data_IF_117350082373
#
_entry.id   IF_117350082373
#
_cell.length_a   1.000
_cell.length_b   1.000
_cell.length_c   1.000
_cell.angle_alpha   90.00
_cell.angle_beta   90.00
_cell.angle_gamma   90.00
#
_symmetry.space_group_name_H-M   'P 1'
#
loop_
_entity.id
_entity.type
_entity.pdbx_description
1 polymer ?
#
# COMPACT_ATOMS: atom_id res chain seq x y z
N UNK A 1 -47.14 -21.08 11.00
CA UNK A 1 -46.92 -19.94 11.85
C UNK A 1 -46.04 -18.71 10.91
N UNK A 2 -46.34 -17.33 10.23
CA UNK A 2 -45.53 -16.75 9.51
C UNK A 2 -45.00 -15.99 10.22
N UNK A 3 -43.44 -15.44 9.68
CA UNK A 3 -42.60 -14.47 9.71
C UNK A 3 -42.58 -13.74 11.06
N UNK A 4 -41.50 -13.83 11.65
CA UNK A 4 -40.67 -12.85 12.47
C UNK A 4 -39.30 -12.79 12.46
N UNK A 5 -38.96 -13.31 11.17
CA UNK A 5 -37.72 -13.60 11.70
C UNK A 5 -36.61 -12.68 10.30
N UNK A 6 -37.20 -11.73 10.03
CA UNK A 6 -36.63 -10.48 9.17
C UNK A 6 -35.80 -9.39 9.96
N UNK A 7 -36.17 -9.18 11.39
CA UNK A 7 -35.85 -8.13 12.23
C UNK A 7 -34.26 -8.66 12.81
N UNK A 8 -34.30 -10.12 13.46
CA UNK A 8 -33.26 -10.52 13.90
C UNK A 8 -31.96 -11.14 13.08
N UNK A 9 -32.27 -11.36 11.68
CA UNK A 9 -31.41 -11.13 10.73
C UNK A 9 -30.74 -10.36 9.95
N UNK A 10 -31.38 -9.06 10.29
CA UNK A 10 -30.52 -7.60 10.04
C UNK A 10 -29.69 -7.20 11.18
N UNK A 11 -30.52 -7.57 12.22
CA UNK A 11 -29.31 -6.85 13.61
C UNK A 11 -28.46 -7.85 13.62
N UNK A 12 -28.32 -9.26 13.34
CA UNK A 12 -26.97 -10.43 13.31
C UNK A 12 -26.14 -9.33 12.11
N UNK A 13 -26.26 -9.54 10.98
CA UNK A 13 -26.04 -8.30 9.86
C UNK A 13 -25.31 -7.48 10.03
N UNK A 14 -26.06 -6.47 10.89
CA UNK A 14 -25.08 -5.19 11.54
C UNK A 14 -24.21 -5.67 12.28
N UNK A 15 -24.42 -6.46 13.55
CA UNK A 15 -23.06 -6.60 14.60
C UNK A 15 -21.95 -7.20 13.77
N UNK A 16 -22.40 -8.11 12.58
CA UNK A 16 -21.04 -8.76 12.28
C UNK A 16 -20.25 -7.84 11.22
N UNK A 17 -20.56 -6.60 10.79
CA UNK A 17 -19.92 -5.60 10.23
C UNK A 17 -19.23 -4.97 11.23
N UNK A 18 -19.43 -4.51 12.29
CA UNK A 18 -18.98 -3.58 13.46
C UNK A 18 -17.49 -4.61 13.66
N UNK A 19 -17.82 -5.38 14.34
CA UNK A 19 -17.25 -6.55 14.61
C UNK A 19 -15.97 -6.73 13.35
N UNK A 20 -16.02 -6.84 12.33
CA UNK A 20 -15.10 -6.93 11.37
C UNK A 20 -14.15 -5.58 10.97
N UNK A 21 -15.16 -3.98 11.43
CA UNK A 21 -14.90 -2.91 11.73
C UNK A 21 -13.61 -3.06 12.93
N UNK A 22 -13.81 -3.06 13.64
CA UNK A 22 -13.12 -3.41 15.17
C UNK A 22 -12.25 -4.13 15.47
N UNK A 23 -12.21 -5.42 13.85
CA UNK A 23 -10.94 -5.92 13.79
C UNK A 23 -10.10 -4.94 12.76
N UNK A 24 -10.57 -4.29 11.50
CA UNK A 24 -9.63 -3.75 10.79
C UNK A 24 -9.22 -2.73 11.77
N UNK A 25 -9.48 -2.14 12.84
CA UNK A 25 -9.23 -0.92 13.65
C UNK A 25 -7.57 -1.66 14.46
N UNK A 26 -7.92 -2.33 14.72
CA UNK A 26 -6.85 -3.35 15.75
C UNK A 26 -5.69 -3.79 14.91
N UNK A 27 -6.01 -4.07 13.85
CA UNK A 27 -4.76 -5.03 12.86
C UNK A 27 -4.43 -3.78 12.09
N UNK A 28 -5.18 -2.70 12.11
CA UNK A 28 -3.80 -1.34 11.41
C UNK A 28 -2.76 -0.86 12.68
N UNK A 29 -2.87 -1.14 14.45
CA UNK A 29 -1.77 -1.34 14.93
C UNK A 29 -0.77 -2.12 14.88
N UNK A 30 -0.80 -2.97 14.11
CA UNK A 30 0.57 -4.27 14.26
C UNK A 30 1.36 -3.35 13.06
N UNK A 31 1.33 -2.96 11.99
CA UNK A 31 2.44 -2.66 11.65
C UNK A 31 3.13 -1.29 12.53
N UNK A 32 2.42 -0.71 12.41
CA UNK A 32 3.02 0.39 13.58
C UNK A 32 3.87 -0.04 14.23
N UNK A 33 3.35 -0.68 15.15
CA UNK A 33 4.41 -1.55 16.53
C UNK A 33 5.63 -1.91 16.18
N UNK A 34 5.26 -2.75 14.56
CA UNK A 34 6.43 -3.40 14.53
C UNK A 34 7.53 -2.15 13.46
N UNK A 35 7.12 -1.44 13.42
CA UNK A 35 7.83 0.19 12.68
C UNK A 35 8.76 0.12 13.78
N UNK A 36 7.97 0.50 15.31
CA UNK A 36 8.67 1.22 16.58
C UNK A 36 9.94 0.09 16.97
N UNK A 37 9.60 -0.92 17.09
CA UNK A 37 10.53 -2.10 17.42
C UNK A 37 11.85 -3.00 16.71
N UNK A 38 11.17 -2.68 15.16
CA UNK A 38 11.88 -3.56 14.36
C UNK A 38 12.75 -2.66 13.31
N UNK A 39 12.44 -1.36 13.34
CA UNK A 39 12.81 -0.20 12.23
C UNK A 39 13.37 1.06 12.74
N UNK A 40 12.50 1.65 12.10
CA UNK A 40 13.98 3.74 12.32
C UNK A 40 12.67 4.45 12.35
N UNK A 41 11.30 4.04 12.90
CA UNK A 41 10.37 4.97 13.64
C UNK A 41 10.52 6.14 13.84
N UNK A 42 11.66 5.90 14.76
CA UNK A 42 12.20 7.02 15.85
C UNK A 42 12.98 7.93 14.78
N UNK A 43 13.45 7.55 13.42
CA UNK A 43 13.70 8.69 12.77
C UNK A 43 12.87 9.56 11.92
N UNK A 44 11.74 9.04 12.10
CA UNK A 44 10.68 9.75 11.48
C UNK A 44 10.28 11.46 11.59
N UNK A 45 10.80 11.86 12.79
CA UNK A 45 10.71 12.79 13.22
C UNK A 45 11.92 14.13 12.82
N UNK A 46 12.73 13.69 12.40
CA UNK A 46 13.82 14.80 11.95
C UNK A 46 13.78 14.53 10.66
N UNK A 47 13.38 13.16 9.91
CA UNK A 47 13.25 13.36 8.35
C UNK A 47 12.28 14.08 8.21
N UNK A 48 10.79 14.05 8.98
CA UNK A 48 10.51 15.17 8.76
C UNK A 48 10.20 16.78 8.64
N UNK A 49 11.00 16.85 9.95
CA UNK A 49 11.51 18.30 9.85
C UNK A 49 12.27 18.67 8.91
N UNK A 50 13.69 17.79 8.79
CA UNK A 50 14.71 17.99 7.16
C UNK A 50 14.08 18.39 6.26
N UNK A 51 12.63 17.81 5.93
CA UNK A 51 12.05 17.98 4.40
C UNK A 51 11.13 19.66 4.95
N UNK A 52 11.00 19.62 5.96
CA UNK A 52 10.11 21.33 5.67
C UNK A 52 10.87 22.41 5.87
N UNK A 53 12.20 21.92 6.10
CA UNK A 53 13.36 22.88 6.45
C UNK A 53 13.78 23.10 4.93
N UNK A 54 13.70 22.26 4.19
CA UNK A 54 14.15 22.06 3.07
C UNK A 54 15.85 21.34 2.72
N UNK A 55 16.39 21.19 4.30
CA UNK A 55 17.37 20.32 4.35
C UNK A 55 17.62 19.07 4.21
N UNK A 56 16.29 18.34 3.77
CA UNK A 56 16.38 16.74 3.50
C UNK A 56 17.15 16.66 2.56
N UNK A 57 18.20 15.51 2.80
CA UNK A 57 18.47 14.77 1.50
C UNK A 57 17.83 14.28 0.95
N UNK A 58 16.84 14.05 1.24
CA UNK A 58 15.41 12.77 0.97
C UNK A 58 14.86 13.97 -0.01
N UNK A 59 15.02 15.40 -0.13
CA UNK A 59 14.52 16.48 -1.14
C UNK A 59 15.01 16.04 -2.68
N UNK A 60 14.56 15.31 -2.90
CA UNK A 60 14.91 14.28 -4.25
C UNK A 60 13.67 14.04 -5.23
N UNK A 61 13.43 15.12 -6.19
CA UNK A 61 12.57 15.16 -7.10
C UNK A 61 12.54 13.69 -7.79
N UNK A 62 13.41 12.80 -7.70
CA UNK A 62 13.37 11.11 -7.98
C UNK A 62 12.53 10.73 -7.17
N UNK A 63 11.74 11.26 -5.66
CA UNK A 63 11.10 10.30 -4.63
C UNK A 63 9.52 11.07 -4.68
N UNK A 64 9.63 11.95 -5.08
CA UNK A 64 8.62 12.97 -5.57
C UNK A 64 7.10 12.91 -3.83
N UNK A 65 7.52 12.79 -2.68
CA UNK A 65 7.01 12.68 -1.52
C UNK A 65 6.42 14.11 -1.05
N UNK A 66 5.73 14.55 -2.05
CA UNK A 66 5.34 16.39 -1.21
C UNK A 66 4.01 15.86 -0.82
N UNK A 67 3.03 15.40 -1.12
CA UNK A 67 1.67 15.12 -0.54
C UNK A 67 1.71 14.77 0.73
N UNK A 68 2.27 13.87 0.92
CA UNK A 68 2.43 13.28 2.22
C UNK A 68 2.89 14.07 3.85
N UNK A 69 4.32 14.76 3.44
CA UNK A 69 4.64 15.84 4.53
C UNK A 69 3.63 17.02 4.61
N UNK A 70 3.48 17.40 3.55
CA UNK A 70 2.58 18.73 3.19
C UNK A 70 1.16 18.55 4.16
N UNK A 71 0.34 17.40 4.15
CA UNK A 71 -0.83 16.78 4.51
C UNK A 71 -0.33 17.24 6.21
N UNK A 72 0.84 16.33 6.46
CA UNK A 72 0.63 15.69 7.86
C UNK A 72 1.36 17.07 8.67
N UNK A 73 2.07 18.14 8.20
CA UNK A 73 2.43 19.87 8.60
C UNK A 73 1.24 19.85 8.77
N UNK A 74 -0.11 20.24 7.49
CA UNK A 74 -1.20 20.75 8.04
C UNK A 74 -2.19 20.15 9.30
N UNK A 75 -1.78 18.70 9.03
CA UNK A 75 -2.27 18.40 10.57
C UNK A 75 -1.34 18.67 12.04
N UNK A 76 -0.82 18.51 12.00
CA UNK A 76 0.36 19.26 13.09
C UNK A 76 -0.25 20.61 13.18
N UNK A 77 0.21 21.33 12.07
CA UNK A 77 -0.66 22.63 12.74
C UNK A 77 -1.77 22.87 13.12
N UNK A 78 -2.92 22.00 12.52
CA UNK A 78 -4.27 21.72 13.07
C UNK A 78 -4.21 21.34 14.60
N UNK A 79 -3.51 20.40 14.81
CA UNK A 79 -3.38 20.32 16.40
C UNK A 79 -3.19 20.96 17.26
N UNK A 80 -2.06 21.65 16.99
CA UNK A 80 -1.26 22.80 17.95
C UNK A 80 -2.61 24.06 18.12
N UNK A 81 -3.31 24.59 16.97
CA UNK A 81 -3.96 25.88 17.05
C UNK A 81 -5.46 25.12 17.59
N UNK A 82 -5.81 23.96 18.05
CA UNK A 82 -7.40 23.55 18.27
C UNK A 82 -6.48 22.52 19.83
N UNK A 83 -6.62 21.24 19.83
CA UNK A 83 -6.30 20.39 20.95
C UNK A 83 -5.40 20.58 21.73
N UNK A 84 -4.34 20.94 21.08
CA UNK A 84 -3.31 21.44 22.23
C UNK A 84 -3.18 22.47 22.72
N UNK A 85 -4.04 23.81 22.51
CA UNK A 85 -4.62 24.73 23.31
C UNK A 85 -5.71 24.36 24.37
N UNK A 86 -6.45 23.44 24.21
CA UNK A 86 -7.05 22.90 24.92
C UNK A 86 -6.96 21.75 26.34
N UNK A 87 -5.93 20.97 25.89
CA UNK A 87 -5.08 19.86 26.66
C UNK A 87 -3.90 19.97 26.19
N UNK A 88 -2.95 20.86 26.73
CA UNK A 88 -1.54 21.13 26.47
C UNK A 88 -0.86 19.42 26.46
N UNK A 89 -0.81 18.45 25.86
CA UNK A 89 -0.12 16.92 26.12
C UNK A 89 1.36 17.19 26.85
N UNK A 90 1.83 17.47 26.78
CA UNK A 90 3.20 17.30 26.79
C UNK A 90 3.15 18.36 28.56
N UNK A 91 3.20 19.06 28.70
CA UNK A 91 2.60 19.86 30.07
C UNK A 91 2.22 18.96 31.10
N UNK A 92 1.09 18.33 30.57
CA UNK A 92 0.26 17.33 31.74
C UNK A 92 0.20 15.35 31.20
N UNK A 93 1.34 15.18 30.55
CA UNK A 93 2.29 13.89 30.17
C UNK A 93 3.32 14.08 30.38
N UNK A 94 3.94 13.65 31.95
CA UNK A 94 5.68 13.31 32.08
C UNK A 94 5.67 11.87 31.70
N UNK A 95 6.22 11.96 30.38
CA UNK A 95 7.10 10.42 30.42
C UNK A 95 7.85 10.27 30.84
N UNK A 96 8.06 9.90 32.26
CA UNK A 96 8.70 8.96 33.07
C UNK A 96 8.92 7.31 32.93
N UNK A 97 9.45 7.36 31.75
CA UNK A 97 9.52 5.66 31.24
C UNK A 97 10.50 4.80 31.51
N UNK A 98 10.19 4.24 32.70
CA UNK A 98 11.03 3.37 33.73
C UNK A 98 11.60 2.03 32.71
N UNK A 99 12.95 2.26 32.49
CA UNK A 99 13.41 0.70 31.86
C UNK A 99 12.55 -0.54 32.44
N UNK A 100 11.81 -1.01 31.95
CA UNK A 100 10.66 -2.03 32.08
C UNK A 100 11.47 -3.60 31.10
N UNK A 101 12.10 -3.50 30.49
CA UNK A 101 12.75 -5.05 29.24
C UNK A 101 14.24 -4.50 28.90
N UNK A 102 15.03 -5.61 28.48
CA UNK A 102 15.99 -5.44 28.32
C UNK A 102 16.43 -4.56 27.58
N UNK A 103 17.43 -4.22 27.14
CA UNK A 103 17.94 -2.85 26.23
C UNK A 103 18.16 -3.35 24.57
N UNK A 104 16.79 -2.99 23.47
CA UNK A 104 17.45 -2.66 22.14
C UNK A 104 17.72 -0.94 21.97
N UNK A 105 19.14 -1.17 21.57
CA UNK A 105 19.29 0.67 21.13
C UNK A 105 18.37 1.16 20.77
N UNK A 106 17.40 0.62 20.08
CA UNK A 106 16.04 1.57 19.47
C UNK A 106 15.07 2.35 20.64
N UNK A 107 14.97 0.90 20.92
CA UNK A 107 14.49 1.97 22.98
C UNK A 107 14.85 3.10 23.46
N UNK A 108 16.45 2.74 23.42
CA UNK A 108 16.86 4.52 24.57
C UNK A 108 16.70 5.51 23.38
N UNK A 109 16.82 5.17 22.07
CA UNK A 109 17.03 6.27 21.22
C UNK A 109 15.15 7.00 21.00
N UNK A 110 14.69 5.93 21.07
CA UNK A 110 12.86 6.59 21.50
C UNK A 110 12.81 7.29 22.59
N UNK A 111 13.13 7.21 23.71
CA UNK A 111 12.99 7.45 24.71
C UNK A 111 13.55 8.80 24.89
N UNK A 112 14.67 8.77 24.39
CA UNK A 112 15.56 10.33 24.26
C UNK A 112 14.47 11.23 23.38
N UNK A 113 13.88 10.68 22.12
CA UNK A 113 13.06 11.46 20.93
C UNK A 113 11.90 12.15 22.09
N UNK A 114 11.08 11.07 23.12
CA UNK A 114 10.15 11.85 23.26
C UNK A 114 10.48 12.50 24.36
N UNK A 115 11.51 12.88 24.84
CA UNK A 115 12.27 13.80 25.86
C UNK A 115 12.47 14.82 24.87
N UNK A 116 12.35 15.44 23.64
CA UNK A 116 12.51 16.05 22.87
C UNK A 116 11.58 17.58 22.90
N UNK A 117 11.55 18.52 23.04
CA UNK A 117 10.38 19.57 23.18
C UNK A 117 9.51 19.25 21.75
N UNK A 118 8.25 19.82 21.59
CA UNK A 118 7.50 19.06 20.59
C UNK A 118 7.19 17.44 19.98
N UNK A 119 8.40 16.93 20.40
CA UNK A 119 8.17 15.41 19.06
C UNK A 119 7.47 14.42 20.14
N UNK A 120 6.87 14.61 20.95
CA UNK A 120 5.74 13.89 21.47
C UNK A 120 4.41 14.20 20.98
N UNK A 121 4.00 15.56 20.67
CA UNK A 121 3.48 15.96 19.84
C UNK A 121 2.82 15.36 18.14
N UNK A 122 4.23 15.54 18.28
CA UNK A 122 4.67 15.33 16.61
C UNK A 122 3.95 13.54 16.55
N UNK A 123 4.75 12.80 16.95
CA UNK A 123 4.69 11.71 17.13
C UNK A 123 3.26 11.20 17.26
N UNK A 124 2.95 11.77 18.29
CA UNK A 124 1.40 11.55 18.70
C UNK A 124 0.17 11.43 17.29
N UNK A 125 0.67 12.28 16.32
CA UNK A 125 0.18 12.78 15.14
C UNK A 125 0.26 11.61 13.93
N UNK A 126 1.87 11.32 13.77
CA UNK A 126 2.07 10.52 13.00
C UNK A 126 1.74 8.86 13.57
N UNK A 127 1.63 8.64 14.60
CA UNK A 127 0.45 7.19 14.78
C UNK A 127 -0.80 7.24 14.59
N UNK A 128 -1.16 8.51 14.46
CA UNK A 128 -2.63 8.48 14.22
C UNK A 128 -2.95 8.57 12.83
N UNK A 129 -2.11 9.38 12.26
CA UNK A 129 -2.72 9.61 10.74
C UNK A 129 -1.72 7.91 10.44
N UNK A 130 -0.76 7.35 10.28
CA UNK A 130 -0.37 5.89 10.23
C UNK A 130 -1.56 4.95 10.42
N UNK A 131 -2.26 5.04 11.63
CA UNK A 131 -3.60 4.07 11.62
C UNK A 131 -4.08 4.88 10.80
N UNK A 132 -4.88 5.52 10.45
CA UNK A 132 -5.83 5.94 9.59
C UNK A 132 -5.56 5.70 8.20
N UNK A 133 -4.04 5.50 7.85
CA UNK A 133 -3.87 5.15 6.01
C UNK A 133 -3.72 3.78 6.43
N UNK A 134 -3.42 2.85 7.31
CA UNK A 134 -3.51 1.18 7.72
C UNK A 134 -5.15 0.85 7.55
N UNK A 135 -6.27 1.73 8.47
CA UNK A 135 -6.96 1.37 8.68
C UNK A 135 -8.03 1.36 7.00
N UNK A 136 -7.89 2.25 6.21
CA UNK A 136 -8.08 2.72 5.21
C UNK A 136 -7.63 1.69 4.10
N UNK A 137 -6.40 0.97 4.42
CA UNK A 137 -6.10 0.10 3.21
C UNK A 137 -6.86 -0.96 3.85
N UNK A 138 -6.49 -1.18 5.10
CA UNK A 138 -7.15 -2.72 5.29
C UNK A 138 -9.09 -2.79 4.60
N UNK A 139 -9.50 -1.56 5.11
CA UNK A 139 -11.47 -1.49 4.63
C UNK A 139 -10.94 -1.65 2.84
N UNK A 140 -10.23 -0.71 2.50
CA UNK A 140 -10.29 -0.65 1.32
C UNK A 140 -10.07 -1.99 0.46
N UNK A 141 -9.02 -2.49 0.89
CA UNK A 141 -8.80 -4.26 0.80
C UNK A 141 -9.64 -5.34 0.64
N UNK A 142 -10.40 -5.11 1.77
CA UNK A 142 -11.61 -5.95 2.25
C UNK A 142 -12.58 -5.65 1.56
N UNK A 143 -13.00 -4.35 0.94
CA UNK A 143 -13.99 -3.90 -0.05
C UNK A 143 -13.85 -4.61 -1.29
N UNK A 144 -12.46 -4.42 -1.92
CA UNK A 144 -12.45 -4.83 -3.06
C UNK A 144 -12.20 -6.59 -3.28
N UNK A 145 -11.74 -7.50 -2.30
CA UNK A 145 -11.65 -8.73 -2.17
C UNK A 145 -12.94 -9.19 -2.63
N UNK A 146 -14.06 -8.86 -1.64
CA UNK A 146 -15.49 -8.91 -2.14
C UNK A 146 -16.18 -8.93 -3.11
N UNK A 147 -15.41 -8.63 -4.16
CA UNK A 147 -15.90 -8.66 -5.43
C UNK A 147 -15.60 -10.04 -6.14
N UNK A 148 -14.25 -10.54 -5.76
CA UNK A 148 -14.03 -11.49 -6.31
C UNK A 148 -14.39 -13.07 -5.65
N UNK A 149 -14.74 -12.57 -4.09
CA UNK A 149 -15.13 -13.89 -3.18
C UNK A 149 -16.59 -13.26 -2.62
N UNK A 150 -16.84 -14.78 -2.09
CA UNK A 150 -18.45 -13.95 -1.42
C UNK A 150 -18.16 -14.02 0.15
N UNK A 151 -17.20 -15.02 0.46
CA UNK A 151 -17.24 -15.02 2.20
C UNK A 151 -16.39 -13.84 2.51
N UNK A 152 -16.90 -13.47 3.57
CA UNK A 152 -16.82 -12.11 4.05
C UNK A 152 -15.48 -12.55 5.36
N UNK A 153 -15.85 -13.93 5.87
CA UNK A 153 -14.43 -14.69 6.69
C UNK A 153 -13.32 -14.72 6.26
N UNK A 154 -13.36 -15.37 4.89
CA UNK A 154 -12.19 -15.37 4.20
C UNK A 154 -11.55 -14.11 3.99
N UNK A 155 -12.73 -13.12 3.35
CA UNK A 155 -11.44 -11.84 3.14
C UNK A 155 -11.21 -11.30 4.79
N UNK A 156 -11.54 -11.51 5.60
CA UNK A 156 -10.88 -11.01 6.87
C UNK A 156 -9.75 -11.50 6.99
N UNK A 157 -9.74 -13.01 6.88
CA UNK A 157 -8.52 -13.76 6.90
C UNK A 157 -7.40 -13.13 6.26
N UNK A 158 -7.49 -13.02 5.07
CA UNK A 158 -6.72 -12.69 3.74
C UNK A 158 -6.50 -10.99 4.71
N UNK A 159 -7.32 -10.09 5.51
CA UNK A 159 -6.94 -8.68 5.85
C UNK A 159 -5.68 -9.11 7.03
N UNK A 160 -5.74 -10.44 7.63
CA UNK A 160 -4.98 -10.77 8.80
C UNK A 160 -3.54 -10.50 7.97
N UNK A 161 -3.38 -11.66 7.48
CA UNK A 161 -2.11 -11.54 6.05
C UNK A 161 -1.61 -10.42 6.01
N UNK A 162 -2.42 -9.65 5.12
CA UNK A 162 -1.70 -8.13 5.15
C UNK A 162 -1.61 -7.44 6.41
N UNK A 163 -2.19 -7.17 7.13
CA UNK A 163 -1.78 -6.77 8.35
C UNK A 163 -0.53 -7.14 8.90
N UNK A 164 -0.15 -8.90 8.66
CA UNK A 164 1.08 -9.12 9.04
C UNK A 164 2.11 -8.83 7.89
N UNK A 165 1.99 -9.13 6.56
CA UNK A 165 3.07 -8.45 5.65
C UNK A 165 3.36 -7.01 5.39
N UNK A 166 2.99 -5.82 6.04
CA UNK A 166 2.76 -4.70 6.26
C UNK A 166 3.89 -4.58 7.84
N UNK A 167 3.65 -5.57 8.24
CA UNK A 167 4.28 -5.35 9.48
C UNK A 167 5.29 -5.95 9.47
N UNK A 168 5.76 -6.97 8.50
CA UNK A 168 7.21 -7.37 8.31
C UNK A 168 7.84 -7.07 6.84
N UNK A 169 7.13 -5.85 6.31
CA UNK A 169 7.64 -4.44 5.38
C UNK A 169 8.46 -3.80 5.78
N UNK A 170 8.60 -3.97 7.44
CA UNK A 170 9.67 -3.16 7.77
C UNK A 170 11.13 -2.53 7.67
N UNK A 171 11.42 -3.47 6.82
CA UNK A 171 13.52 -3.46 6.87
C UNK A 171 13.59 -1.98 6.01
N UNK A 172 14.37 -0.89 7.14
CA UNK A 172 15.34 0.29 7.26
C UNK A 172 13.78 0.86 6.82
N UNK A 173 12.63 1.28 7.38
CA UNK A 173 11.55 1.88 7.14
C UNK A 173 10.93 2.70 8.77
N UNK A 174 10.82 4.28 8.09
CA UNK A 174 10.40 5.41 9.55
C UNK A 174 8.72 4.75 9.22
N UNK A 175 7.63 5.71 9.55
CA UNK A 175 6.10 5.93 8.91
C UNK A 175 6.06 6.03 7.64
N UNK A 176 6.88 6.10 6.85
CA UNK A 176 6.83 6.32 5.48
C UNK A 176 5.39 6.67 5.10
N UNK A 177 5.08 7.40 4.89
CA UNK A 177 3.16 7.63 4.59
C UNK A 177 3.26 7.36 3.02
N UNK A 178 4.13 7.53 2.54
CA UNK A 178 4.02 7.72 0.53
C UNK A 178 3.49 6.18 0.34
N UNK A 179 4.64 5.08 0.96
CA UNK A 179 4.04 3.71 0.05
C UNK A 179 3.01 3.57 0.52
N UNK A 180 1.92 4.17 1.56
CA UNK A 180 0.71 3.60 2.20
C UNK A 180 -0.60 4.38 1.57
N UNK A 181 -0.36 5.98 1.36
CA UNK A 181 -1.04 6.29 0.49
C UNK A 181 -0.87 6.13 -1.10
N UNK A 182 0.08 5.29 -1.50
CA UNK A 182 0.39 4.74 -2.94
C UNK A 182 -1.17 3.95 -3.24
N UNK A 183 -0.67 2.91 -2.12
CA UNK A 183 -1.55 1.73 -1.82
C UNK A 183 -3.06 1.96 -1.64
N UNK A 184 -3.22 3.31 -1.08
CA UNK A 184 -4.87 3.66 -1.05
C UNK A 184 -5.31 4.46 -2.56
N UNK A 185 -4.27 4.70 -3.45
CA UNK A 185 -4.67 5.52 -4.67
C UNK A 185 -4.97 4.35 -5.32
N UNK A 186 -3.97 3.29 -5.26
CA UNK A 186 -4.19 1.86 -6.78
C UNK A 186 -5.84 0.97 -6.54
N UNK A 187 -6.28 0.96 -4.28
CA UNK A 187 -7.36 0.45 -4.42
C UNK A 187 -8.40 1.21 -4.84
N UNK A 188 -8.39 2.81 -4.76
CA UNK A 188 -9.16 3.27 -5.21
C UNK A 188 -9.74 3.16 -6.78
N UNK A 189 -8.15 3.00 -6.91
CA UNK A 189 -8.56 3.55 -8.63
C UNK A 189 -8.97 1.71 -9.13
N UNK A 190 -8.81 0.65 -8.29
CA UNK A 190 -9.18 -0.93 -8.70
C UNK A 190 -10.44 -0.98 -7.94
N UNK A 191 -11.06 -0.19 -7.04
CA UNK A 191 -12.56 -0.06 -7.36
C UNK A 191 -13.22 0.16 -7.94
N UNK A 192 -12.95 1.81 -8.37
CA UNK A 192 -13.66 2.22 -9.80
C UNK A 192 -13.89 1.75 -10.76
N UNK A 193 -12.64 0.92 -11.10
CA UNK A 193 -12.42 -0.36 -12.19
C UNK A 193 -13.69 -1.47 -12.04
N UNK A 194 -13.14 -2.01 -10.78
CA UNK A 194 -14.03 -3.27 -10.68
C UNK A 194 -15.96 -2.95 -10.49
N UNK A 195 -16.28 -1.67 -9.74
CA UNK A 195 -17.33 -1.53 -9.16
C UNK A 195 -17.82 -0.89 -10.42
N UNK A 196 -17.61 -0.33 -11.35
CA UNK A 196 -17.79 0.38 -12.74
C UNK A 196 -18.66 1.98 -12.26
N UNK A 197 -17.42 2.11 -11.54
CA UNK A 197 -17.88 3.95 -10.63
C UNK A 197 -17.66 4.71 -12.13
N UNK A 198 -17.93 6.34 -12.02
CA UNK A 198 -17.26 7.07 -12.82
C UNK A 198 -16.26 7.10 -12.85
N UNK A 199 -15.84 7.06 -14.18
CA UNK A 199 -14.40 6.87 -14.62
C UNK A 199 -13.56 8.71 -14.26
N UNK A 200 -14.22 9.51 -14.04
CA UNK A 200 -13.89 10.54 -13.83
C UNK A 200 -13.25 10.35 -12.05
N UNK A 201 -13.65 9.85 -11.26
CA UNK A 201 -12.82 10.09 -10.00
C UNK A 201 -11.20 8.97 -10.31
N UNK A 202 -10.80 8.92 -11.74
CA UNK A 202 -9.51 8.63 -11.88
C UNK A 202 -8.84 9.94 -11.60
N UNK A 203 -9.36 11.02 -11.89
CA UNK A 203 -9.00 12.72 -12.60
C UNK A 203 -8.11 13.39 -10.87
N UNK A 204 -8.55 13.02 -9.85
CA UNK A 204 -8.38 13.69 -8.83
C UNK A 204 -7.27 12.54 -8.28
N UNK A 205 -7.53 11.05 -8.32
CA UNK A 205 -6.74 10.19 -8.11
C UNK A 205 -4.97 10.08 -8.82
N UNK A 206 -5.17 10.16 -10.09
CA UNK A 206 -3.90 10.72 -10.55
C UNK A 206 -3.58 11.51 -10.58
N UNK A 207 -3.70 12.78 -10.38
CA UNK A 207 -3.03 14.18 -9.64
C UNK A 207 -2.64 13.89 -8.50
N UNK A 208 -3.57 13.15 -7.46
CA UNK A 208 -2.84 13.46 -6.30
C UNK A 208 -1.57 12.08 -6.10
N UNK A 209 -1.40 10.98 -7.08
CA UNK A 209 -0.54 9.85 -6.84
C UNK A 209 0.40 10.93 -7.66
N UNK A 210 0.37 11.83 -8.16
CA UNK A 210 1.65 12.44 -9.40
C UNK A 210 1.98 12.98 -7.66
N UNK A 211 1.70 13.51 -7.04
CA UNK A 211 2.60 14.66 -5.90
C UNK A 211 2.82 13.52 -5.10
N UNK A 212 2.78 12.44 -5.21
CA UNK A 212 2.98 11.25 -4.27
C UNK A 212 4.42 10.50 -4.60
N UNK A 213 4.18 10.05 -5.86
CA UNK A 213 4.96 8.89 -5.98
C UNK A 213 5.18 8.73 -7.76
N UNK A 214 6.41 8.52 -8.48
CA UNK A 214 6.35 8.28 -9.60
C UNK A 214 5.75 7.00 -10.27
N UNK A 215 5.64 6.36 -9.64
CA UNK A 215 4.75 4.88 -9.61
C UNK A 215 3.27 4.91 -10.17
N UNK A 216 2.36 6.16 -9.20
CA UNK A 216 1.62 6.60 -9.58
C UNK A 216 1.12 6.49 -10.96
N UNK A 217 1.88 6.52 -11.77
CA UNK A 217 1.83 6.63 -13.36
C UNK A 217 1.36 5.10 -14.07
N UNK A 218 1.35 4.17 -12.78
CA UNK A 218 0.67 2.88 -13.78
C UNK A 218 -1.30 3.03 -13.52
N UNK A 219 -1.73 3.97 -12.65
CA UNK A 219 -2.50 4.20 -12.39
C UNK A 219 -3.39 4.29 -13.89
N UNK A 220 -3.22 5.17 -14.02
CA UNK A 220 -3.51 5.36 -16.05
C UNK A 220 -3.88 3.96 -16.56
N UNK A 221 -2.55 3.37 -16.74
CA UNK A 221 -2.15 2.19 -17.41
C UNK A 221 -3.25 0.83 -16.63
N UNK A 222 -3.53 0.86 -15.91
CA UNK A 222 -4.12 -0.05 -14.84
C UNK A 222 -5.79 0.11 -15.37
N UNK A 223 -6.40 1.40 -15.50
CA UNK A 223 -7.35 1.59 -15.81
C UNK A 223 -7.33 1.37 -17.38
N UNK A 224 -6.72 1.36 -18.19
CA UNK A 224 -6.43 0.96 -19.50
C UNK A 224 -6.40 -0.22 -19.67
N UNK A 225 -5.68 -1.05 -19.39
CA UNK A 225 -5.41 -2.39 -19.63
C UNK A 225 -6.77 -3.35 -18.66
N UNK A 226 -7.55 -2.77 -18.04
CA UNK A 226 -8.75 -3.56 -17.50
C UNK A 226 -9.81 -3.26 -18.79
N UNK A 227 -9.72 -2.27 -19.84
CA UNK A 227 -10.64 -2.50 -20.69
C UNK A 227 -10.22 -3.09 -22.06
N UNK A 228 -9.15 -3.87 -22.05
CA UNK A 228 -8.57 -4.33 -23.13
C UNK A 228 -9.36 -5.71 -22.93
N UNK A 229 -9.60 -6.26 -24.09
CA UNK A 229 -9.97 -7.54 -24.11
C UNK A 229 -9.26 -8.77 -24.64
N UNK A 230 -8.81 -9.67 -24.12
CA UNK A 230 -7.70 -10.61 -24.17
C UNK A 230 -8.48 -11.85 -23.95
N UNK A 231 -10.17 -11.99 -24.22
CA UNK A 231 -10.46 -13.39 -24.36
C UNK A 231 -10.54 -14.29 -25.30
N UNK A 232 -9.68 -14.04 -26.10
CA UNK A 232 -9.79 -14.24 -27.49
C UNK A 232 -7.96 -15.29 -27.43
N UNK A 233 -7.51 -14.33 -26.53
CA UNK A 233 -6.23 -15.30 -26.61
C UNK A 233 -6.04 -16.37 -26.08
N UNK A 234 -6.26 -17.75 -26.74
CA UNK A 234 -6.08 -18.92 -26.80
C UNK A 234 -4.74 -19.05 -25.57
N UNK A 235 -4.72 -20.08 -24.73
CA UNK A 235 -3.18 -20.36 -23.70
C UNK A 235 -2.73 -21.29 -24.69
N UNK A 236 -1.74 -20.57 -24.97
CA UNK A 236 -0.49 -21.56 -25.98
C UNK A 236 0.10 -20.95 -27.20
N UNK A 237 -0.59 -19.52 -28.18
CA UNK A 237 0.11 -18.60 -29.02
C UNK A 237 -0.07 -17.50 -28.64
N UNK A 238 0.55 -16.58 -28.11
CA UNK A 238 0.60 -15.20 -27.94
C UNK A 238 0.35 -14.74 -29.54
N UNK A 239 -1.07 -14.33 -29.95
CA UNK A 239 -1.09 -13.17 -30.89
C UNK A 239 -1.47 -12.00 -30.89
N UNK A 240 -0.85 -11.14 -30.84
CA UNK A 240 -1.49 -9.61 -31.00
C UNK A 240 -1.97 -9.32 -31.81
N UNK A 241 -2.57 -10.03 -32.56
CA UNK A 241 -3.65 -9.63 -33.56
C UNK A 241 -5.05 -10.10 -33.24
N UNK A 242 -4.68 -10.53 -31.87
CA UNK A 242 -6.60 -11.51 -31.16
C UNK A 242 -6.62 -10.52 -30.57
N UNK A 243 -6.23 -9.13 -30.00
CA UNK A 243 -6.41 -8.26 -28.80
C UNK A 243 -7.48 -7.61 -29.56
N UNK A 244 -8.64 -7.40 -28.53
CA UNK A 244 -9.64 -6.57 -28.93
C UNK A 244 -9.37 -5.18 -27.75
N UNK A 245 -8.84 -4.17 -28.70
CA UNK A 245 -8.55 -3.18 -28.27
C UNK A 245 -9.61 -1.92 -27.64
N UNK A 246 -9.94 -0.92 -26.66
CA UNK A 246 -10.83 -0.45 -26.14
C UNK A 246 -11.09 0.34 -27.02
N UNK A 247 -12.13 1.02 -26.56
CA UNK A 247 -12.99 2.57 -27.68
C UNK A 247 -12.05 3.42 -27.65
N UNK A 248 -11.99 4.51 -28.80
CA UNK A 248 -10.77 5.57 -28.52
C UNK A 248 -11.03 6.39 -27.25
N UNK A 249 -12.63 6.87 -27.01
CA UNK A 249 -12.83 7.64 -25.76
C UNK A 249 -12.11 7.03 -24.17
N UNK A 250 -11.77 5.66 -24.70
CA UNK A 250 -10.81 5.05 -23.34
C UNK A 250 -9.14 5.86 -23.56
N UNK A 251 -8.71 5.27 -24.63
CA UNK A 251 -7.34 6.13 -25.22
C UNK A 251 -7.47 7.82 -25.02
N UNK A 252 -8.42 8.11 -25.29
CA UNK A 252 -8.08 9.86 -24.87
C UNK A 252 -8.04 10.01 -23.64
N UNK A 253 -8.91 8.90 -23.15
CA UNK A 253 -8.84 9.74 -21.63
C UNK A 253 -7.86 9.09 -20.75
N UNK A 254 -7.36 7.56 -21.01
CA UNK A 254 -5.82 7.61 -20.64
C UNK A 254 -5.00 8.56 -20.97
N UNK A 255 -5.00 9.58 -22.35
CA UNK A 255 -3.86 9.99 -22.55
C UNK A 255 -4.12 11.39 -22.02
N UNK A 256 -5.09 11.97 -21.48
CA UNK A 256 -5.66 13.23 -20.70
C UNK A 256 -4.95 12.59 -18.90
N UNK A 257 -5.49 11.72 -18.37
CA UNK A 257 -4.69 11.29 -17.11
C UNK A 257 -2.77 10.90 -17.38
N UNK A 258 -2.33 10.39 -17.94
CA UNK A 258 -1.08 10.81 -18.34
C UNK A 258 -0.49 12.24 -18.34
N UNK A 259 -1.24 13.12 -19.37
CA UNK A 259 -1.10 14.73 -19.10
C UNK A 259 -0.73 14.78 -18.03
N UNK A 260 -2.01 15.20 -17.49
CA UNK A 260 -1.57 15.69 -15.94
C UNK A 260 -1.18 14.67 -14.66
N UNK A 261 -0.33 13.86 -14.99
CA UNK A 261 0.11 13.03 -14.21
C UNK A 261 1.49 13.89 -14.74
N UNK A 262 1.88 13.79 -16.01
CA UNK A 262 3.11 14.41 -16.63
C UNK A 262 3.46 15.92 -16.15
N UNK A 263 2.14 16.90 -16.03
CA UNK A 263 2.15 18.54 -15.61
C UNK A 263 2.60 18.56 -14.28
N UNK A 264 2.00 17.85 -13.61
CA UNK A 264 2.18 17.96 -12.14
C UNK A 264 3.67 17.44 -12.13
N UNK A 265 4.45 16.50 -12.35
CA UNK A 265 5.88 15.69 -12.39
C UNK A 265 6.42 16.87 -12.92
N UNK A 266 6.08 17.41 -14.23
CA UNK A 266 7.37 18.67 -15.10
C UNK A 266 7.40 19.94 -14.04
N UNK A 267 6.28 20.36 -13.71
CA UNK A 267 5.91 21.15 -12.63
C UNK A 267 7.10 21.07 -11.45
N UNK A 268 6.99 19.85 -10.90
CA UNK A 268 7.82 19.75 -9.46
C UNK A 268 8.90 20.00 -9.63
N UNK A 269 9.23 19.68 -10.67
CA UNK A 269 10.99 19.56 -11.15
C UNK A 269 11.30 21.00 -11.65
N UNK A 270 10.21 21.31 -12.08
CA UNK A 270 10.64 23.21 -12.47
C UNK A 270 11.06 24.03 -11.02
N UNK A 271 9.91 23.78 -9.70
CA UNK A 271 9.51 24.51 -9.22
C UNK A 271 10.81 24.00 -7.56
N UNK A 272 10.85 23.08 -7.95
CA UNK A 272 11.85 22.50 -6.71
C UNK A 272 13.82 22.49 -7.41
N UNK A 273 13.98 22.45 -8.86
CA UNK A 273 15.01 22.72 -9.41
C UNK A 273 15.47 20.51 -9.49
N UNK A 274 16.50 20.28 -10.67
CA UNK A 274 16.84 18.61 -11.10
C UNK A 274 17.43 18.71 -9.42
N UNK A 275 17.09 17.50 -8.73
CA UNK A 275 18.01 16.78 -8.14
C UNK A 275 19.00 15.11 -8.56
N UNK A 276 20.05 15.07 -8.53
CA UNK A 276 20.20 13.66 -9.10
C UNK A 276 19.54 12.49 -8.18
N UNK A 277 19.27 11.34 -8.16
CA UNK A 277 18.98 10.26 -7.82
C UNK A 277 19.93 9.86 -7.04
N UNK A 278 19.36 9.81 -5.55
CA UNK A 278 20.01 9.92 -4.20
C UNK A 278 20.56 7.99 -4.50
N UNK A 279 22.02 7.50 -4.55
CA UNK A 279 22.68 6.44 -4.72
C UNK A 279 22.86 5.76 -3.19
N UNK A 280 21.56 4.90 -2.84
CA UNK A 280 21.69 3.62 -2.01
C UNK A 280 22.08 2.47 -2.56
N UNK A 281 23.80 2.40 -1.81
CA UNK A 281 24.81 1.51 -2.19
C UNK A 281 25.62 1.51 -3.51
N UNK A 282 24.84 1.55 -4.48
CA UNK A 282 25.23 1.81 -5.89
C UNK A 282 23.84 2.73 -6.28
N UNK A 283 24.86 2.69 -7.47
CA UNK A 283 23.63 3.56 -8.94
C UNK A 283 22.45 2.49 -9.47
N UNK A 284 21.50 3.27 -9.51
CA UNK A 284 20.13 2.56 -10.54
C UNK A 284 20.52 2.07 -11.70
N UNK A 285 19.57 1.22 -11.95
CA UNK A 285 19.84 0.86 -13.44
C UNK A 285 20.72 -0.88 -13.09
N UNK A 286 21.62 -1.24 -14.14
CA UNK A 286 22.16 -2.62 -14.04
C UNK A 286 23.07 -2.78 -12.72
N UNK A 287 23.75 -2.04 -12.23
CA UNK A 287 24.13 -1.75 -10.97
C UNK A 287 23.24 -2.69 -9.86
N UNK A 288 22.19 -1.86 -9.32
CA UNK A 288 21.31 -2.20 -8.59
C UNK A 288 20.45 -3.62 -8.71
N UNK A 289 20.60 -3.87 -10.46
CA UNK A 289 19.68 -5.14 -10.43
C UNK A 289 20.92 -6.36 -10.08
N UNK A 290 22.11 -5.83 -10.16
CA UNK A 290 23.00 -7.00 -9.63
C UNK A 290 23.02 -6.85 -8.43
N UNK A 291 23.29 -5.78 -7.87
CA UNK A 291 23.43 -6.13 -6.12
C UNK A 291 21.75 -6.98 -5.48
N UNK A 292 20.65 -6.28 -5.95
CA UNK A 292 18.96 -7.36 -5.91
C UNK A 292 19.26 -8.42 -6.25
N UNK A 293 19.94 -8.96 -7.17
CA UNK A 293 20.38 -10.89 -8.28
C UNK A 293 21.04 -11.54 -7.40
N UNK A 294 22.74 -11.27 -7.57
CA UNK A 294 23.52 -11.57 -7.38
C UNK A 294 24.42 -11.30 -6.30
N UNK A 295 23.81 -10.51 -5.09
CA UNK A 295 24.98 -10.34 -3.75
C UNK A 295 23.79 -11.00 -2.48
N UNK A 296 24.97 -10.96 -1.57
CA UNK A 296 24.48 -11.20 0.23
C UNK A 296 23.44 -10.20 0.38
N UNK A 297 23.14 -8.73 -0.32
CA UNK A 297 21.89 -8.07 -0.22
C UNK A 297 20.74 -8.74 -0.60
N UNK A 298 20.92 -8.82 -2.25
CA UNK A 298 19.79 -9.14 -2.84
C UNK A 298 19.33 -10.99 -1.64
N UNK A 299 20.25 -11.71 -1.36
CA UNK A 299 19.72 -12.78 -0.56
C UNK A 299 18.75 -12.75 0.50
N UNK A 300 19.50 -11.71 1.40
CA UNK A 300 18.52 -10.63 2.31
C UNK A 300 17.43 -10.41 1.92
N UNK A 301 17.20 -9.36 0.81
CA UNK A 301 15.88 -9.01 0.16
C UNK A 301 15.17 -10.42 -0.69
N UNK A 302 15.50 -11.49 -0.59
CA UNK A 302 14.41 -12.63 -1.37
C UNK A 302 13.72 -13.23 0.65
N UNK A 303 14.98 -13.36 1.51
CA UNK A 303 14.21 -13.74 2.63
C UNK A 303 13.17 -12.78 3.42
N UNK A 304 13.56 -11.58 2.85
CA UNK A 304 12.39 -10.67 3.58
C UNK A 304 10.86 -10.54 2.45
N UNK A 305 11.71 -10.87 1.23
CA UNK A 305 10.01 -10.61 0.39
C UNK A 305 9.63 -12.10 0.88
N UNK A 306 10.13 -13.64 0.86
CA UNK A 306 9.42 -14.71 1.81
C UNK A 306 8.73 -14.05 2.83
N UNK A 307 9.31 -13.40 4.24
CA UNK A 307 8.74 -13.19 5.12
C UNK A 307 7.43 -11.94 4.64
N UNK A 308 7.17 -11.16 3.82
CA UNK A 308 6.13 -10.33 2.90
C UNK A 308 5.00 -11.11 2.58
N UNK A 309 5.59 -12.02 1.57
CA UNK A 309 5.10 -12.75 0.27
C UNK A 309 4.25 -13.89 1.36
N UNK A 310 5.00 -14.62 1.94
CA UNK A 310 5.07 -16.00 1.71
C UNK A 310 5.55 -16.74 0.82
N UNK A 311 5.14 -17.69 0.40
CA UNK A 311 4.66 -18.95 -0.91
C UNK A 311 3.62 -18.25 -1.83
N UNK A 312 3.27 -17.04 -1.47
CA UNK A 312 1.87 -17.47 -2.75
C UNK A 312 1.98 -16.36 -4.03
N UNK A 313 3.47 -16.04 -4.41
CA UNK A 313 3.98 -15.43 -5.71
C UNK A 313 3.66 -16.75 -6.82
N UNK A 314 4.15 -18.26 -5.82
CA UNK A 314 4.86 -19.43 -6.22
C UNK A 314 3.42 -20.22 -6.85
N UNK A 315 2.46 -20.14 -5.28
CA UNK A 315 0.95 -20.86 -5.96
C UNK A 315 0.20 -20.46 -7.34
N UNK A 316 0.68 -18.67 -7.22
CA UNK A 316 -0.08 -18.61 -8.58
C UNK A 316 0.23 -18.59 -9.72
N UNK A 317 1.77 -18.49 -9.70
CA UNK A 317 2.31 -18.78 -10.80
C UNK A 317 2.16 -20.39 -11.59
N UNK A 318 2.20 -21.29 -10.37
CA UNK A 318 1.50 -22.83 -10.51
C UNK A 318 -0.01 -23.25 -10.79
N UNK A 319 -0.82 -22.09 -10.35
CA UNK A 319 -2.52 -22.37 -10.51
C UNK A 319 -2.85 -21.31 -11.67
N UNK A 320 -1.56 -20.58 -12.48
CA UNK A 320 -2.09 -18.69 -12.93
C UNK A 320 -3.53 -19.34 -13.74
N UNK A 321 -3.43 -20.45 -14.80
CA UNK A 321 -4.53 -20.43 -15.68
C UNK A 321 -5.82 -20.33 -15.27
N UNK A 322 -6.50 -21.03 -13.91
CA UNK A 322 -7.50 -21.31 -13.40
C UNK A 322 -8.06 -19.54 -12.84
N UNK A 323 -6.87 -18.87 -12.38
CA UNK A 323 -7.72 -17.55 -12.23
C UNK A 323 -8.23 -16.87 -12.75
N UNK A 324 -9.68 -15.88 -12.65
CA UNK A 324 -9.98 -14.91 -12.88
C UNK A 324 -9.56 -13.62 -14.27
N UNK A 325 -9.90 -14.01 -14.92
CA UNK A 325 -9.45 -13.13 -16.57
C UNK A 325 -9.25 -11.39 -15.70
N UNK A 326 -9.67 -11.03 -14.93
CA UNK A 326 -9.27 -9.65 -14.69
C UNK A 326 -8.09 -9.30 -13.73
N UNK A 327 -7.93 -10.47 -12.93
CA UNK A 327 -7.03 -10.64 -12.05
C UNK A 327 -5.89 -11.04 -12.84
N UNK A 328 -5.68 -12.38 -14.01
CA UNK A 328 -4.52 -12.34 -14.71
C UNK A 328 -4.28 -11.31 -15.58
N UNK A 329 -4.66 -10.35 -15.99
CA UNK A 329 -4.58 -9.12 -16.62
C UNK A 329 -3.64 -8.12 -15.73
N UNK A 330 -4.24 -7.80 -14.36
CA UNK A 330 -3.47 -6.86 -13.34
C UNK A 330 -2.30 -7.69 -13.13
N UNK A 331 -1.73 -9.10 -12.82
CA UNK A 331 -0.76 -9.98 -12.63
C UNK A 331 0.49 -9.69 -13.82
N UNK A 332 0.07 -9.83 -15.55
CA UNK A 332 0.37 -10.01 -16.24
C UNK A 332 1.22 -8.26 -16.34
N UNK A 333 0.32 -7.70 -16.21
CA UNK A 333 0.82 -6.20 -16.01
C UNK A 333 1.50 -5.44 -15.22
N UNK A 334 0.63 -5.52 -14.47
CA UNK A 334 1.19 -4.47 -13.37
C UNK A 334 2.39 -5.37 -12.38
N UNK A 335 2.39 -6.36 -11.75
CA UNK A 335 3.56 -7.43 -11.26
C UNK A 335 4.48 -7.19 -11.75
N UNK A 336 4.96 -7.71 -13.15
CA UNK A 336 6.39 -7.59 -14.02
C UNK A 336 6.97 -6.23 -14.04
N UNK A 337 6.04 -5.31 -14.20
CA UNK A 337 6.82 -3.87 -14.46
C UNK A 337 6.97 -3.34 -12.73
N UNK A 338 6.25 -3.36 -11.76
CA UNK A 338 6.22 -3.17 -10.23
C UNK A 338 7.69 -3.81 -10.02
N UNK A 339 7.75 -4.88 -10.23
CA UNK A 339 8.88 -5.72 -9.48
C UNK A 339 10.22 -5.25 -10.54
N UNK A 340 10.17 -5.00 -11.58
CA UNK A 340 11.51 -4.62 -12.61
C UNK A 340 12.16 -3.03 -11.89
N UNK A 341 10.74 -2.14 -11.78
CA UNK A 341 11.14 -0.92 -11.13
C UNK A 341 11.66 -1.04 -9.99
N UNK A 342 11.16 -1.68 -9.15
CA UNK A 342 11.94 -1.53 -8.34
C UNK A 342 13.57 -2.10 -7.94
N UNK A 343 13.47 -3.67 -8.80
CA UNK A 343 14.52 -4.50 -9.00
C UNK A 343 15.63 -3.40 -9.30
N UNK A 344 15.83 -2.51 -10.19
CA UNK A 344 16.25 -1.49 -10.58
C UNK A 344 17.07 -0.52 -10.11
N UNK A 345 15.93 0.30 -9.17
CA UNK A 345 15.90 1.47 -8.63
C UNK A 345 16.54 1.36 -6.90
N UNK A 346 16.65 0.28 -6.30
CA UNK A 346 16.57 0.66 -4.97
C UNK A 346 16.89 -0.99 -4.51
N UNK A 347 17.15 -1.22 -3.44
CA UNK A 347 17.25 -2.53 -2.36
C UNK A 347 16.14 -3.15 -2.35
N UNK A 348 15.81 -4.09 -2.96
CA UNK A 348 15.04 -5.35 -2.91
C UNK A 348 14.40 -5.53 -1.46
N UNK A 349 15.26 -5.83 -0.55
CA UNK A 349 14.81 -5.55 0.91
C UNK A 349 14.04 -4.97 1.52
N UNK A 350 13.88 -4.10 1.12
CA UNK A 350 12.57 -2.25 1.42
C UNK A 350 11.74 -3.42 0.90
N UNK A 351 10.85 -4.32 1.59
CA UNK A 351 9.90 -5.00 0.76
C UNK A 351 8.63 -4.34 0.86
N UNK A 352 8.16 -2.61 1.94
CA UNK A 352 7.68 -2.15 1.79
C UNK A 352 7.23 -1.69 0.06
N UNK A 353 7.72 -1.63 -0.70
CA UNK A 353 7.93 -1.18 -1.58
C UNK A 353 6.88 -2.10 -2.85
N UNK A 354 6.84 -3.49 -2.44
CA UNK A 354 6.28 -4.38 -2.75
C UNK A 354 4.82 -4.76 -2.34
N UNK A 355 4.02 -3.63 -1.50
CA UNK A 355 2.80 -3.70 -0.89
C UNK A 355 1.81 -3.78 -1.68
N UNK A 356 2.11 -2.57 -2.48
CA UNK A 356 0.71 -2.83 -3.49
C UNK A 356 0.58 -4.31 -4.16
N UNK A 357 1.94 -4.84 -5.28
CA UNK A 357 1.52 -5.75 -5.76
C UNK A 357 0.87 -7.07 -4.67
N UNK A 358 1.03 -7.26 -3.51
CA UNK A 358 0.32 -7.74 -3.28
C UNK A 358 -1.12 -7.74 -1.96
N UNK A 359 -1.59 -6.76 -2.03
CA UNK A 359 -2.69 -6.33 -1.51
C UNK A 359 -3.76 -6.54 -2.88
N UNK A 360 -3.50 -5.89 -4.31
CA UNK A 360 -3.84 -6.08 -4.93
C UNK A 360 -4.26 -6.96 -6.41
N UNK A 361 -3.04 -7.97 -6.47
CA UNK A 361 -2.99 -8.87 -6.94
C UNK A 361 -3.05 -10.04 -6.18
N UNK A 362 -1.72 -10.61 -5.57
CA UNK A 362 -1.31 -10.91 -4.44
C UNK A 362 -2.60 -11.71 -3.68
N UNK A 363 -3.30 -11.44 -2.94
CA UNK A 363 -4.31 -11.96 -1.96
C UNK A 363 -5.35 -11.94 -2.20
N UNK A 364 -6.34 -11.05 -3.47
CA UNK A 364 -7.54 -11.11 -4.03
C UNK A 364 -7.61 -12.82 -5.16
N UNK A 365 -6.18 -12.82 -5.62
CA UNK A 365 -5.58 -14.38 -6.59
C UNK A 365 -5.66 -15.59 -5.48
N UNK A 366 -5.15 -15.24 -4.42
CA UNK A 366 -4.79 -16.39 -3.35
C UNK A 366 -6.32 -17.22 -2.86
N UNK A 367 -7.23 -15.70 -2.00
CA UNK A 367 -8.36 -15.69 -1.49
C UNK A 367 -9.61 -16.38 -2.88
N UNK A 368 -9.44 -16.08 -3.85
CA UNK A 368 -10.40 -16.74 -5.04
C UNK A 368 -9.96 -18.20 -5.18
N UNK A 369 -8.83 -18.63 -5.05
CA UNK A 369 -8.83 -19.98 -5.54
C UNK A 369 -9.17 -21.16 -4.19
N UNK A 370 -8.71 -20.45 -3.24
CA UNK A 370 -8.95 -21.15 -1.67
C UNK A 370 -10.46 -21.15 -2.08
N UNK A 371 -11.79 -20.19 -1.76
CA UNK A 371 -12.76 -20.26 -2.15
C UNK A 371 -13.16 -21.24 -2.87
N UNK A 372 -13.21 -21.07 -4.42
CA UNK A 372 -13.30 -22.40 -5.48
C UNK A 372 -12.98 -23.84 -4.56
N UNK A 373 -11.72 -24.14 -4.23
CA UNK A 373 -10.93 -25.16 -3.98
C UNK A 373 -12.66 -25.87 -2.83
N UNK A 374 -12.63 -24.96 -1.62
CA UNK A 374 -14.07 -24.94 -0.71
C UNK A 374 -14.97 -25.60 -1.39
N UNK A 375 -15.95 -24.83 -2.22
CA UNK A 375 -16.96 -24.93 -3.20
C UNK A 375 -16.42 -26.55 -4.01
N UNK A 376 -15.78 -26.95 -4.55
CA UNK A 376 -15.30 -27.71 -5.49
C UNK A 376 -15.33 -29.09 -4.26
N UNK A 377 -15.03 -29.00 -3.33
CA UNK A 377 -14.94 -29.70 -2.27
C UNK A 377 -16.33 -30.40 -1.35
N UNK A 378 -17.05 -29.32 -1.29
CA UNK A 378 -18.48 -29.57 -1.33
C UNK A 378 -19.56 -30.03 -2.08
N UNK A 379 -19.08 -29.85 -2.84
CA UNK A 379 -20.08 -30.64 -4.49
C UNK A 379 -19.51 -32.00 -4.09
N UNK A 380 -18.21 -32.17 -3.94
CA UNK A 380 -17.67 -33.61 -3.94
C UNK A 380 -18.71 -34.52 -3.06
N UNK A 381 -18.73 -33.60 -2.06
CA UNK A 381 -19.40 -34.53 -0.47
C UNK A 381 -20.55 -34.66 -0.68
N UNK A 382 -21.49 -33.70 -1.44
CA UNK A 382 -23.20 -33.94 -1.82
C UNK A 382 -23.39 -35.33 -2.72
N UNK A 383 -22.16 -35.90 -3.68
CA UNK A 383 -22.17 -36.50 -4.66
C UNK A 383 -22.14 -37.93 -3.57
#
# INVERSE_FOLDING_TARGET
>A
MPLSDTHTLQNNFKLSKWFIIICLALLALYPIYKNFYYSQAHLTYERHIAVIEKRSEFYNPWQYRVLMPYINQGLFWLYNHSIDKIYPIEQKINFNFHKTSGTVEQTDQFLKLMQTPGAARYMIIFILVRWALNFLILLLAWRLWRHFIKSDWLALLGVNFIALAMGNAVAIADLAFNTYADIIFYLLAALIIVEKKNKMWLVPITILSSFNRETGMLIPALYFISQVDFSQMCAGKFSFKKIIWPHLSTWMFTAVLYLLFLAVFVYLRWYFGYQPQQMWKVPAGWPMLKLNLMSAVGLKGYLELIGTFGIVPLIILYKFKAFPYLLKKWFLFLAPIWFLVHYISVPAYQTRLFLVPIILIFMPMILWLTEQHIFSLSDKIKT
#
